data_IF_631683008985
#
_entry.id   IF_631683008985
#
_cell.length_a   1.000
_cell.length_b   1.000
_cell.length_c   1.000
_cell.angle_alpha   90.00
_cell.angle_beta   90.00
_cell.angle_gamma   90.00
#
_symmetry.space_group_name_H-M   'P 1'
#
loop_
_entity.id
_entity.type
_entity.pdbx_description
1 polymer ?
#
# COMPACT_ATOMS: atom_id res chain seq x y z
N UNK A 1 15.70 -6.45 14.95
CA UNK A 1 14.58 -7.74 14.75
C UNK A 1 14.77 -7.73 13.51
N UNK A 2 14.26 -9.62 13.40
CA UNK A 2 14.28 -10.50 11.91
C UNK A 2 13.46 -9.72 11.32
N UNK A 3 13.63 -9.36 9.95
CA UNK A 3 13.32 -8.83 9.23
C UNK A 3 11.71 -9.51 8.90
N UNK A 4 11.72 -10.54 8.75
CA UNK A 4 10.37 -11.71 8.57
C UNK A 4 9.45 -11.46 9.65
N UNK A 5 10.06 -11.08 10.42
CA UNK A 5 9.04 -10.51 11.98
C UNK A 5 8.39 -9.58 11.41
N UNK A 6 9.00 -8.50 10.93
CA UNK A 6 8.34 -7.42 11.07
C UNK A 6 7.58 -7.11 9.60
N UNK A 7 8.26 -7.98 8.68
CA UNK A 7 6.88 -8.00 7.95
C UNK A 7 5.68 -8.73 8.18
N UNK A 8 5.83 -9.62 8.82
CA UNK A 8 4.75 -10.30 9.26
C UNK A 8 3.75 -9.82 10.36
N UNK A 9 4.11 -8.65 10.93
CA UNK A 9 3.47 -7.99 11.81
C UNK A 9 3.15 -7.21 11.04
N UNK A 10 3.58 -6.41 10.19
CA UNK A 10 2.99 -5.05 9.24
C UNK A 10 1.81 -6.07 8.54
N UNK A 11 2.29 -6.76 8.14
CA UNK A 11 1.09 -8.11 6.95
C UNK A 11 -0.57 -7.92 7.74
N UNK A 12 -0.04 -8.23 9.56
CA UNK A 12 -1.35 -8.29 10.19
C UNK A 12 -2.18 -7.47 10.78
N UNK A 13 -1.53 -6.10 10.55
CA UNK A 13 -1.77 -4.92 11.25
C UNK A 13 -2.85 -4.35 9.78
N UNK A 14 -1.91 -4.31 8.96
CA UNK A 14 -2.67 -4.07 7.58
C UNK A 14 -3.71 -4.77 7.47
N UNK A 15 -4.05 -6.31 7.60
CA UNK A 15 -5.18 -6.99 7.71
C UNK A 15 -6.58 -6.79 8.37
N UNK A 16 -5.99 -6.33 10.04
CA UNK A 16 -6.99 -5.66 10.57
C UNK A 16 -7.42 -4.29 10.18
N UNK A 17 -6.37 -3.47 9.61
CA UNK A 17 -7.05 -2.40 9.28
C UNK A 17 -8.17 -2.29 8.46
N UNK A 18 -7.30 -3.07 6.93
CA UNK A 18 -8.78 -3.04 6.02
C UNK A 18 -10.07 -4.18 6.50
N UNK A 19 -9.92 -4.48 7.35
CA UNK A 19 -11.61 -5.26 8.03
C UNK A 19 -11.94 -4.17 8.60
N UNK A 20 -11.74 -2.87 9.38
CA UNK A 20 -12.18 -2.32 9.64
C UNK A 20 -12.94 -1.36 9.09
N UNK A 21 -12.14 -0.97 7.95
CA UNK A 21 -12.33 0.05 6.70
C UNK A 21 -13.45 -0.81 5.96
N UNK A 22 -13.35 -1.80 5.69
CA UNK A 22 -14.82 -2.66 5.04
C UNK A 22 -16.06 -2.88 6.01
N UNK A 23 -15.63 -3.05 7.60
CA UNK A 23 -16.65 -3.11 8.28
C UNK A 23 -17.72 -1.62 8.27
N UNK A 24 -16.52 -0.22 8.36
CA UNK A 24 -16.90 0.69 8.67
C UNK A 24 -17.94 1.42 7.06
N UNK A 25 -17.61 0.70 5.69
CA UNK A 25 -18.03 1.39 4.77
C UNK A 25 -19.18 0.55 4.49
N UNK A 26 -19.45 -0.63 5.06
CA UNK A 26 -20.52 -1.78 5.70
C UNK A 26 -21.72 -1.16 6.18
N UNK A 27 -21.07 -0.47 7.25
CA UNK A 27 -22.23 0.13 8.30
C UNK A 27 -22.60 1.62 7.58
N UNK A 28 -21.77 2.16 6.76
CA UNK A 28 -22.16 3.46 5.95
C UNK A 28 -23.36 3.19 5.14
N UNK A 29 -22.60 2.24 4.29
CA UNK A 29 -23.77 1.79 3.00
C UNK A 29 -25.19 1.21 3.56
N UNK A 30 -25.03 0.87 5.12
CA UNK A 30 -26.86 0.29 5.64
C UNK A 30 -27.48 1.35 5.96
N UNK A 31 -26.83 2.54 6.26
CA UNK A 31 -27.39 3.32 7.25
C UNK A 31 -27.62 5.06 5.93
N UNK A 32 -27.17 4.49 4.84
CA UNK A 32 -27.16 5.81 3.97
C UNK A 32 -28.34 5.59 2.86
N UNK A 33 -28.94 3.93 2.81
CA UNK A 33 -29.73 2.96 1.89
C UNK A 33 -28.81 4.20 -0.33
N UNK A 34 -27.46 4.20 0.07
CA UNK A 34 -26.98 4.47 -1.02
C UNK A 34 -26.73 3.28 -2.12
N UNK A 35 -26.91 3.26 -3.34
CA UNK A 35 -26.74 2.37 -4.21
C UNK A 35 -24.93 2.90 -4.78
N UNK A 36 -24.87 4.14 -3.94
CA UNK A 36 -23.45 4.68 -4.43
C UNK A 36 -22.08 3.66 -3.37
N UNK A 37 -21.07 2.90 -4.13
CA UNK A 37 -19.96 2.68 -3.41
C UNK A 37 -19.21 3.59 -2.34
N UNK A 38 -19.32 3.81 -1.09
CA UNK A 38 -18.52 4.38 -0.29
C UNK A 38 -17.45 4.85 -0.63
N UNK A 39 -17.60 6.08 -0.07
CA UNK A 39 -16.15 6.79 -0.87
C UNK A 39 -15.26 6.87 0.38
N UNK A 40 -14.39 6.06 -0.23
CA UNK A 40 -13.12 5.26 0.53
C UNK A 40 -12.19 6.91 1.11
N UNK A 41 -11.83 7.54 0.96
CA UNK A 41 -11.10 8.75 0.83
C UNK A 41 -12.00 9.88 2.10
N UNK A 42 -13.25 9.14 2.42
CA UNK A 42 -14.33 9.38 3.79
C UNK A 42 -14.08 8.79 4.84
N UNK A 43 -13.45 7.56 4.87
CA UNK A 43 -13.48 6.77 5.71
C UNK A 43 -12.00 6.91 6.46
N UNK A 44 -12.41 6.77 8.05
CA UNK A 44 -11.27 7.08 9.27
C UNK A 44 -10.35 5.82 9.04
N UNK A 45 -10.54 4.85 8.75
CA UNK A 45 -9.42 3.76 8.53
C UNK A 45 -8.57 3.69 6.59
N UNK A 46 -9.10 3.97 6.30
CA UNK A 46 -8.61 4.16 4.67
C UNK A 46 -7.44 4.48 4.65
N UNK A 47 -7.50 5.76 5.46
CA UNK A 47 -6.26 6.43 5.41
C UNK A 47 -4.88 5.91 5.98
N UNK A 48 -5.32 5.09 6.98
CA UNK A 48 -4.13 4.36 7.88
C UNK A 48 -3.73 2.85 6.94
N UNK A 49 -4.93 2.61 6.11
CA UNK A 49 -4.19 1.61 5.39
C UNK A 49 -3.65 1.54 4.56
N UNK A 50 -3.62 3.09 4.01
CA UNK A 50 -2.84 3.35 2.96
C UNK A 50 -1.03 3.54 3.76
N UNK A 51 -1.30 4.01 4.62
CA UNK A 51 0.42 4.69 5.54
C UNK A 51 1.01 3.23 5.86
N UNK A 52 0.45 2.23 6.19
CA UNK A 52 0.68 1.13 6.41
C UNK A 52 1.04 -0.24 5.13
N UNK A 53 0.18 0.39 4.10
CA UNK A 53 0.61 -0.09 3.17
C UNK A 53 2.09 0.64 2.17
N UNK A 54 2.07 1.66 2.41
CA UNK A 54 3.49 2.37 2.16
C UNK A 54 4.97 1.60 3.11
N UNK A 55 4.48 1.61 4.40
CA UNK A 55 5.45 1.09 5.34
C UNK A 55 6.13 -0.33 4.92
N UNK A 56 4.99 -0.83 3.78
CA UNK A 56 4.86 -2.22 3.90
C UNK A 56 6.07 -2.42 2.30
N UNK A 57 5.46 -1.27 1.13
CA UNK A 57 6.20 -1.30 0.16
C UNK A 57 7.46 -1.07 0.47
N UNK A 58 7.95 0.03 0.96
CA UNK A 58 8.89 0.84 1.11
C UNK A 58 10.22 -0.67 2.23
N UNK A 59 9.12 -1.13 3.03
CA UNK A 59 9.84 -2.54 3.67
C UNK A 59 10.31 -3.63 2.36
N UNK A 60 9.30 -3.83 1.15
CA UNK A 60 9.92 -4.88 0.82
C UNK A 60 10.47 -4.44 -0.80
N UNK A 61 10.53 -3.07 -1.22
CA UNK A 61 11.72 -2.42 -1.47
C UNK A 61 13.24 -2.83 -0.93
N UNK A 62 13.16 -1.62 -0.07
CA UNK A 62 14.78 -2.04 0.71
C UNK A 62 15.38 -3.10 0.97
N UNK A 63 13.96 -4.46 1.13
CA UNK A 63 14.70 -5.57 0.89
C UNK A 63 15.20 -6.34 -0.19
N UNK A 64 14.81 -5.84 -1.31
CA UNK A 64 14.59 -7.08 -2.61
C UNK A 64 13.14 -8.07 -2.43
N UNK A 65 12.46 -7.75 -1.57
CA UNK A 65 11.49 -9.26 -1.47
C UNK A 65 10.70 -9.05 -2.44
N UNK A 66 10.03 -9.68 -3.31
CA UNK A 66 9.50 -9.80 -4.69
C UNK A 66 7.84 -10.76 -4.00
N UNK A 67 6.76 -10.49 -3.74
CA UNK A 67 5.88 -11.24 -3.34
C UNK A 67 5.14 -12.23 -4.54
N UNK A 68 5.32 -13.80 -4.49
CA UNK A 68 4.93 -14.54 -5.42
C UNK A 68 3.49 -14.50 -5.27
N UNK A 69 2.83 -14.45 -6.64
CA UNK A 69 1.38 -14.23 -7.02
C UNK A 69 -0.03 -14.19 -6.01
N UNK A 70 0.83 -15.12 -4.64
CA UNK A 70 0.01 -15.54 -3.51
C UNK A 70 -0.29 -13.32 -2.70
N UNK A 71 -0.98 -12.91 -3.71
CA UNK A 71 -0.98 -11.30 -2.94
C UNK A 71 -1.94 -11.74 -1.64
N UNK A 72 -0.92 -11.31 -0.38
CA UNK A 72 -1.80 -11.32 0.46
C UNK A 72 -2.96 -10.07 0.78
N UNK A 73 -2.80 -8.83 -0.37
CA UNK A 73 -3.94 -7.83 -0.26
C UNK A 73 -4.73 -8.73 -1.54
N UNK A 74 -5.58 -8.76 -1.64
CA UNK A 74 -6.83 -9.66 -2.34
C UNK A 74 -7.86 -8.31 -3.46
N UNK A 75 -7.84 -7.07 -2.65
CA UNK A 75 -8.48 -5.80 -3.25
C UNK A 75 -7.48 -5.31 -4.53
N UNK A 76 -7.91 -5.41 -5.38
CA UNK A 76 -7.59 -5.07 -6.55
C UNK A 76 -6.75 -3.79 -6.53
N UNK A 77 -7.42 -2.91 -5.89
CA UNK A 77 -7.15 -1.36 -5.80
C UNK A 77 -5.77 -1.27 -5.16
N UNK A 78 -6.10 -1.72 -3.54
CA UNK A 78 -5.29 -1.94 -2.33
C UNK A 78 -3.55 -2.50 -3.18
N UNK A 79 -3.30 -3.54 -3.97
CA UNK A 79 -2.64 -4.17 -4.79
C UNK A 79 -2.19 -3.10 -6.05
N UNK A 80 -2.82 -2.47 -6.97
CA UNK A 80 -2.29 -1.48 -7.62
C UNK A 80 -1.54 -0.48 -6.86
N UNK A 81 -2.35 0.50 -5.50
CA UNK A 81 -1.76 0.91 -4.68
C UNK A 81 -0.10 0.73 -4.06
N UNK A 82 -0.36 -0.60 -3.79
CA UNK A 82 1.08 -1.32 -3.40
C UNK A 82 2.21 -1.23 -4.66
N UNK A 83 1.77 -1.63 -5.44
CA UNK A 83 2.95 -1.50 -6.86
C UNK A 83 3.24 -0.56 -7.12
N UNK A 84 2.21 0.60 -7.22
CA UNK A 84 2.57 1.72 -7.27
C UNK A 84 3.09 3.01 -6.22
N UNK A 85 3.13 2.74 -5.04
CA UNK A 85 4.22 3.13 -3.61
C UNK A 85 5.07 2.47 -3.94
N UNK A 86 5.65 1.25 -4.15
CA UNK A 86 6.72 0.29 -4.30
C UNK A 86 7.33 0.68 -5.48
N UNK A 87 7.02 1.23 -6.67
CA UNK A 87 7.83 1.97 -7.91
C UNK A 87 8.16 2.99 -7.47
N UNK A 88 7.31 3.88 -6.34
CA UNK A 88 8.00 5.31 -6.30
C UNK A 88 8.96 5.51 -5.21
N UNK A 89 9.12 4.23 -4.33
CA UNK A 89 10.12 4.15 -3.24
C UNK A 89 11.89 3.87 -4.31
N UNK A 90 11.45 3.41 -5.47
CA UNK A 90 12.89 3.90 -6.69
C UNK A 90 12.92 4.74 -7.01
N UNK A 91 12.06 5.65 -6.90
CA UNK A 91 12.15 6.79 -7.72
C UNK A 91 12.93 8.16 -6.77
N UNK A 92 14.17 7.71 -6.66
CA UNK A 92 15.38 8.54 -5.91
C UNK A 92 14.77 9.89 -5.76
N UNK A 93 14.63 10.12 -4.70
CA UNK A 93 14.13 11.62 -4.10
C UNK A 93 15.61 12.69 -4.33
N UNK A 94 16.00 12.20 -4.38
CA UNK A 94 17.69 12.67 -4.70
C UNK A 94 17.64 13.35 -5.82
N UNK A 95 17.47 14.95 -5.58
CA UNK A 95 18.17 15.38 -7.25
C UNK A 95 19.22 15.79 -7.11
N UNK A 96 19.61 14.99 -7.07
CA UNK A 96 21.41 15.55 -7.47
C UNK A 96 22.43 13.93 -7.66
N UNK A 97 22.05 13.75 -9.23
CA UNK A 97 22.95 12.97 -9.81
C UNK A 97 23.00 13.40 -11.70
N UNK A 98 24.10 13.95 -11.70
CA UNK A 98 24.29 14.50 -13.06
C UNK A 98 23.60 13.80 -14.42
N UNK A 99 22.64 13.66 -15.05
CA UNK A 99 22.68 13.46 -16.13
C UNK A 99 23.79 12.42 -17.12
N UNK A 100 23.58 11.61 -17.40
CA UNK A 100 24.21 10.32 -18.31
C UNK A 100 24.14 11.61 -19.24
N UNK A 101 25.17 12.20 -19.78
CA UNK A 101 25.65 12.57 -21.04
C UNK A 101 26.18 11.53 -21.19
N UNK A 102 25.20 11.30 -22.68
CA UNK A 102 25.32 9.85 -23.74
C UNK A 102 26.63 10.94 -24.52
N UNK A 103 28.13 10.38 -23.81
CA UNK A 103 28.96 9.45 -24.57
C UNK A 103 28.40 8.59 -25.93
N UNK A 104 28.22 9.82 -26.77
CA UNK A 104 28.37 9.04 -28.47
C UNK A 104 29.59 10.18 -28.99
N UNK A 105 30.90 9.46 -29.15
CA UNK A 105 31.60 9.62 -29.80
C UNK A 105 32.62 8.16 -30.30
#
# INVERSE_FOLDING_TARGET
MDSNTNRLTLRLELALLISKAHTQDSIYQQVLNKDTPPDRFSSLYWEDVLDKLEDLALLDHVENFTPDHSSYIEDAALLRSYWTLREWCGIDIYPDSPSAVTERL
#
